data_IF_249614770476
#
_entry.id   IF_249614770476
#
_cell.length_a   1.000
_cell.length_b   1.000
_cell.length_c   1.000
_cell.angle_alpha   90.00
_cell.angle_beta   90.00
_cell.angle_gamma   90.00
#
_symmetry.space_group_name_H-M   'P 1'
#
loop_
_entity.id
_entity.type
_entity.pdbx_description
1 polymer ?
#
# COMPACT_ATOMS: atom_id res chain seq x y z
N UNK A 1 -26.37 -15.40 23.81
CA UNK A 1 -27.66 -14.93 22.94
C UNK A 1 -27.95 -16.70 23.06
N UNK A 2 -29.50 -17.24 22.88
CA UNK A 2 -30.13 -18.36 23.12
C UNK A 2 -29.82 -18.95 21.21
N UNK A 3 -29.23 -19.97 21.93
CA UNK A 3 -28.44 -20.69 20.17
C UNK A 3 -29.90 -20.83 18.97
N UNK A 4 -30.89 -21.20 19.55
CA UNK A 4 -32.39 -21.02 18.49
C UNK A 4 -32.39 -20.04 17.88
N UNK A 5 -32.09 -18.71 18.78
CA UNK A 5 -32.20 -17.49 18.05
C UNK A 5 -31.67 -17.01 17.55
N UNK A 6 -29.91 -17.19 17.54
CA UNK A 6 -28.76 -17.33 16.57
C UNK A 6 -28.76 -18.24 15.42
N UNK A 7 -29.25 -19.79 15.18
CA UNK A 7 -29.66 -19.98 14.16
C UNK A 7 -30.86 -19.87 13.50
N UNK A 8 -31.98 -18.67 13.80
CA UNK A 8 -33.13 -18.27 13.07
C UNK A 8 -32.51 -17.59 12.49
N UNK A 9 -31.38 -15.81 13.21
CA UNK A 9 -30.77 -15.16 12.62
C UNK A 9 -30.26 -15.63 11.09
N UNK A 10 -29.63 -16.13 11.53
CA UNK A 10 -28.58 -17.23 10.50
C UNK A 10 -29.12 -17.22 9.23
N UNK A 11 -30.45 -18.49 9.24
CA UNK A 11 -31.17 -18.63 8.57
C UNK A 11 -31.53 -17.76 7.11
N UNK A 12 -31.95 -16.52 8.33
CA UNK A 12 -33.44 -15.83 7.93
C UNK A 12 -31.95 -14.62 6.85
N UNK A 13 -31.30 -14.30 7.71
CA UNK A 13 -30.34 -13.49 6.69
C UNK A 13 -29.38 -14.03 5.98
N UNK A 14 -29.27 -14.94 6.09
CA UNK A 14 -28.44 -16.25 4.66
C UNK A 14 -29.63 -15.96 3.66
N UNK A 15 -30.88 -16.13 4.00
CA UNK A 15 -31.63 -15.75 2.68
C UNK A 15 -32.07 -14.41 2.05
N UNK A 16 -31.99 -13.35 2.95
CA UNK A 16 -31.66 -11.99 2.66
C UNK A 16 -30.78 -11.26 2.01
N UNK A 17 -29.64 -12.04 1.76
CA UNK A 17 -28.74 -11.87 1.15
C UNK A 17 -28.73 -12.23 -0.33
N UNK A 18 -29.94 -12.87 -0.95
CA UNK A 18 -30.34 -12.56 -2.56
C UNK A 18 -31.77 -11.69 -2.81
N UNK A 19 -32.09 -11.01 -1.67
CA UNK A 19 -32.76 -9.98 -1.72
C UNK A 19 -33.48 -9.05 -3.11
N UNK A 20 -34.50 -8.59 -3.34
CA UNK A 20 -34.23 -8.42 -4.69
C UNK A 20 -33.86 -6.77 -3.91
N UNK A 21 -34.13 -6.27 -2.91
CA UNK A 21 -33.74 -4.91 -2.65
C UNK A 21 -32.30 -4.59 -2.13
N UNK A 22 -31.57 -3.94 -2.54
CA UNK A 22 -30.31 -3.87 -2.54
C UNK A 22 -29.98 -3.27 -0.86
N UNK A 23 -31.14 -2.40 -0.19
CA UNK A 23 -31.11 -2.16 1.53
C UNK A 23 -30.98 -3.57 2.24
N UNK A 24 -31.96 -4.36 1.63
CA UNK A 24 -32.28 -5.37 2.52
C UNK A 24 -31.04 -6.32 2.43
N UNK A 25 -30.28 -6.48 1.02
CA UNK A 25 -29.34 -7.43 0.89
C UNK A 25 -27.88 -6.90 1.98
N UNK A 26 -27.96 -5.56 2.38
CA UNK A 26 -26.70 -4.28 3.00
C UNK A 26 -26.78 -4.89 4.41
N UNK A 27 -28.53 -4.42 5.04
CA UNK A 27 -28.54 -5.23 6.16
C UNK A 27 -28.54 -6.48 6.90
N UNK A 28 -28.47 -7.42 5.51
CA UNK A 28 -28.22 -8.99 5.55
C UNK A 28 -26.72 -9.16 5.75
N UNK A 29 -25.79 -8.57 5.21
CA UNK A 29 -24.40 -8.49 5.02
C UNK A 29 -24.34 -8.14 6.85
N UNK A 30 -24.42 -6.77 7.51
CA UNK A 30 -24.43 -6.75 8.41
C UNK A 30 -24.67 -7.35 9.81
N UNK A 31 -26.19 -8.24 9.52
CA UNK A 31 -26.39 -8.48 10.29
C UNK A 31 -25.66 -10.20 10.51
N UNK A 32 -25.29 -10.47 9.48
CA UNK A 32 -24.15 -11.99 9.58
C UNK A 32 -22.65 -11.70 9.76
N UNK A 33 -22.08 -10.07 9.91
CA UNK A 33 -20.84 -9.82 9.79
C UNK A 33 -20.07 -10.68 11.18
N UNK A 34 -20.94 -10.92 12.21
CA UNK A 34 -20.05 -11.88 13.50
C UNK A 34 -20.34 -13.54 13.60
N UNK A 35 -21.30 -13.62 12.54
CA UNK A 35 -21.28 -15.18 12.35
C UNK A 35 -20.32 -15.65 11.07
N UNK A 36 -19.06 -15.05 10.98
CA UNK A 36 -18.46 -15.30 9.94
C UNK A 36 -17.09 -16.58 10.68
N UNK A 37 -16.79 -17.56 10.20
CA UNK A 37 -15.84 -18.68 10.73
C UNK A 37 -14.62 -18.35 9.97
N UNK A 38 -13.52 -17.66 9.85
CA UNK A 38 -12.62 -17.60 9.05
C UNK A 38 -11.42 -18.79 9.39
N UNK A 39 -11.59 -19.41 9.99
CA UNK A 39 -10.70 -20.95 10.70
C UNK A 39 -11.54 -21.69 9.34
N UNK A 40 -13.16 -21.76 9.40
CA UNK A 40 -13.65 -23.12 8.43
C UNK A 40 -13.23 -22.46 7.15
N UNK A 41 -12.40 -22.85 6.51
CA UNK A 41 -12.45 -22.93 5.19
C UNK A 41 -13.74 -23.10 3.99
N UNK A 42 -14.99 -23.70 4.97
CA UNK A 42 -16.15 -24.14 4.43
C UNK A 42 -16.91 -22.89 4.91
N UNK A 43 -16.68 -22.04 5.39
CA UNK A 43 -17.73 -21.07 6.05
C UNK A 43 -18.71 -20.75 5.16
N UNK A 44 -19.65 -21.01 5.62
CA UNK A 44 -21.10 -20.74 4.16
C UNK A 44 -21.02 -19.03 4.48
N UNK A 45 -21.29 -18.09 5.63
CA UNK A 45 -21.09 -16.95 5.17
C UNK A 45 -20.20 -16.05 4.45
N UNK A 46 -19.14 -16.40 4.80
CA UNK A 46 -17.52 -16.29 4.05
C UNK A 46 -17.96 -16.65 2.62
N UNK A 47 -18.46 -17.75 2.14
CA UNK A 47 -18.77 -18.07 0.64
C UNK A 47 -19.93 -17.28 0.20
N UNK A 48 -20.95 -16.67 0.68
CA UNK A 48 -21.60 -15.92 0.47
C UNK A 48 -21.58 -14.69 0.38
N UNK A 49 -20.62 -13.97 1.50
CA UNK A 49 -20.01 -13.14 1.07
C UNK A 49 -19.00 -12.75 -0.22
N UNK A 50 -18.17 -13.82 -0.59
CA UNK A 50 -17.46 -13.62 -1.81
C UNK A 50 -18.59 -13.36 -2.99
N UNK A 51 -19.44 -14.31 -2.72
CA UNK A 51 -20.21 -14.44 -3.79
C UNK A 51 -20.93 -12.81 -4.12
N UNK A 52 -21.34 -12.55 -2.98
CA UNK A 52 -21.99 -11.25 -2.94
C UNK A 52 -21.01 -10.06 -3.60
N UNK A 53 -19.84 -9.54 -2.67
CA UNK A 53 -18.65 -8.99 -3.20
C UNK A 53 -18.77 -9.26 -5.16
N UNK A 54 -18.28 -10.55 -5.54
CA UNK A 54 -18.20 -10.40 -7.18
C UNK A 54 -19.05 -10.56 -7.86
N UNK A 55 -20.45 -10.49 -7.74
CA UNK A 55 -21.86 -10.58 -8.72
C UNK A 55 -22.64 -9.61 -8.34
N UNK A 56 -22.62 -9.47 -7.32
CA UNK A 56 -24.02 -7.85 -6.84
C UNK A 56 -23.43 -6.78 -7.61
N UNK A 57 -24.95 -6.92 -8.49
CA UNK A 57 -25.11 -5.53 -9.48
C UNK A 57 -25.15 -4.34 -8.84
N UNK A 58 -25.44 -3.72 -6.96
CA UNK A 58 -25.36 -2.87 -6.74
C UNK A 58 -23.79 -2.69 -6.16
N UNK A 59 -23.49 -1.42 -6.15
CA UNK A 59 -22.27 -1.68 -5.50
C UNK A 59 -21.99 -1.02 -4.38
N UNK A 60 -23.19 -0.54 -3.64
CA UNK A 60 -23.32 -0.25 -2.10
C UNK A 60 -23.30 -1.71 -1.61
N UNK A 61 -24.09 -2.82 -1.48
CA UNK A 61 -23.75 -3.79 -1.52
C UNK A 61 -22.17 -4.32 -1.74
N UNK A 62 -21.33 -4.58 -2.61
CA UNK A 62 -20.40 -4.99 -2.79
C UNK A 62 -19.50 -4.58 -1.54
N UNK A 63 -19.62 -2.80 -1.66
CA UNK A 63 -18.83 -2.15 -0.81
C UNK A 63 -18.94 -3.11 0.85
N UNK A 64 -20.24 -2.69 0.97
CA UNK A 64 -20.60 -3.58 2.55
C UNK A 64 -20.04 -4.48 3.04
N UNK A 65 -20.21 -5.80 2.03
CA UNK A 65 -19.58 -6.42 2.29
C UNK A 65 -17.40 -6.81 2.01
N UNK A 66 -17.39 -6.18 1.56
CA UNK A 66 -16.04 -5.38 1.35
C UNK A 66 -15.24 -5.23 2.58
N UNK A 67 -16.38 -4.76 3.44
CA UNK A 67 -15.73 -3.52 4.72
C UNK A 67 -15.84 -4.99 5.92
N UNK A 68 -17.17 -5.65 5.63
CA UNK A 68 -17.37 -6.46 6.97
C UNK A 68 -16.93 -7.99 6.72
N UNK A 69 -16.18 -8.27 5.47
CA UNK A 69 -15.76 -9.79 5.51
C UNK A 69 -14.59 -10.23 6.13
N UNK A 70 -14.56 -10.89 6.84
CA UNK A 70 -13.58 -11.67 7.96
C UNK A 70 -12.26 -12.12 7.06
N UNK A 71 -11.07 -11.30 7.50
CA UNK A 71 -10.17 -11.45 6.72
C UNK A 71 -8.74 -12.49 6.91
N UNK A 72 -8.85 -13.44 5.61
CA UNK A 72 -7.76 -14.87 5.86
C UNK A 72 -7.38 -15.24 4.42
N UNK A 73 -6.73 -15.83 4.50
CA UNK A 73 -5.95 -16.31 3.35
C UNK A 73 -6.96 -16.53 2.49
N UNK A 74 -8.12 -16.98 1.76
CA UNK A 74 -9.09 -17.20 1.11
C UNK A 74 -9.76 -16.06 0.88
N UNK A 75 -9.74 -15.01 1.53
CA UNK A 75 -10.79 -13.87 1.62
C UNK A 75 -9.67 -12.71 0.83
N UNK A 76 -8.48 -12.84 1.15
CA UNK A 76 -7.57 -11.63 0.60
C UNK A 76 -7.29 -11.08 -0.75
N UNK A 77 -7.14 -12.49 -1.31
CA UNK A 77 -6.99 -12.30 -3.16
C UNK A 77 -8.78 -11.38 -3.64
N UNK A 78 -9.84 -11.52 -2.92
CA UNK A 78 -10.69 -10.66 -3.52
C UNK A 78 -10.88 -9.37 -3.13
N UNK A 79 -10.12 -9.19 -1.74
CA UNK A 79 -10.32 -7.59 -1.12
C UNK A 79 -9.07 -7.42 -2.03
N UNK A 80 -7.81 -7.87 -2.90
CA UNK A 80 -7.30 -7.24 -3.88
C UNK A 80 -7.80 -6.79 -4.88
N UNK A 81 -8.69 -7.66 -5.36
CA UNK A 81 -9.27 -7.76 -6.57
C UNK A 81 -10.34 -6.84 -7.01
N UNK A 82 -10.94 -5.83 -5.33
CA UNK A 82 -11.66 -4.98 -4.92
C UNK A 82 -11.05 -3.70 -5.06
N UNK A 83 -9.72 -3.18 -5.56
CA UNK A 83 -8.80 -2.43 -5.76
C UNK A 83 -9.52 -1.74 -7.19
N UNK A 84 -10.01 -2.76 -8.10
CA UNK A 84 -10.43 -2.47 -9.50
C UNK A 84 -11.96 -2.37 -9.81
N UNK A 85 -12.48 -2.74 -8.56
CA UNK A 85 -13.79 -2.26 -9.08
C UNK A 85 -14.10 -0.85 -9.29
N UNK A 86 -15.65 -1.08 -10.38
CA UNK A 86 -16.07 -0.31 -11.18
C UNK A 86 -16.48 1.30 -10.94
N UNK A 87 -16.47 1.50 -8.90
CA UNK A 87 -16.96 2.28 -8.59
C UNK A 87 -15.66 2.78 -7.48
N UNK A 88 -15.48 3.98 -7.77
CA UNK A 88 -14.49 4.84 -7.02
C UNK A 88 -14.24 4.29 -5.52
N UNK A 89 -15.90 4.80 -4.91
CA UNK A 89 -15.72 4.29 -3.44
C UNK A 89 -15.22 3.12 -2.91
N UNK A 90 -15.90 2.10 -3.92
CA UNK A 90 -15.49 0.73 -3.44
C UNK A 90 -13.72 0.13 -3.82
N UNK A 91 -12.99 1.11 -4.34
CA UNK A 91 -11.83 1.35 -5.42
C UNK A 91 -11.17 1.71 -3.29
N UNK A 92 -11.87 2.55 -3.03
CA UNK A 92 -10.95 3.77 -2.12
C UNK A 92 -11.25 2.81 -0.61
N UNK A 93 -12.53 2.23 -0.41
CA UNK A 93 -12.84 1.39 0.65
C UNK A 93 -11.85 0.08 0.90
N UNK A 94 -11.75 -0.70 -0.61
CA UNK A 94 -10.49 -1.57 -0.70
C UNK A 94 -8.85 -1.22 -0.01
N UNK A 95 -8.34 0.09 -0.61
CA UNK A 95 -6.63 0.61 0.08
C UNK A 95 -7.22 0.57 1.64
N UNK A 96 -8.30 1.72 1.87
CA UNK A 96 -8.50 1.83 3.31
C UNK A 96 -7.94 0.01 4.20
N UNK A 97 -9.27 -0.54 4.01
CA UNK A 97 -9.35 -1.80 4.42
C UNK A 97 -8.07 -2.64 4.62
N UNK A 98 -7.23 -2.59 3.17
CA UNK A 98 -5.93 -3.18 3.28
C UNK A 98 -4.93 -2.40 3.62
N UNK A 99 -5.73 -1.11 3.93
CA UNK A 99 -4.17 -0.60 4.98
C UNK A 99 -4.23 -0.73 6.16
N UNK A 100 -5.41 -0.83 6.68
CA UNK A 100 -6.05 -0.98 8.47
C UNK A 100 -5.54 -2.41 8.78
N UNK A 101 -6.21 -3.40 8.19
CA UNK A 101 -6.67 -4.91 8.10
C UNK A 101 -5.60 -5.69 7.79
N UNK A 102 -4.29 -5.05 6.69
CA UNK A 102 -3.68 -6.57 6.39
C UNK A 102 -2.04 -5.44 6.30
N UNK A 103 -1.21 -6.89 7.04
CA UNK A 103 -0.11 -6.61 6.96
C UNK A 103 0.68 -6.61 5.84
N UNK A 104 1.56 -5.62 5.60
CA UNK A 104 2.59 -5.93 4.11
C UNK A 104 3.36 -6.96 4.15
N UNK A 105 3.58 -7.82 4.98
CA UNK A 105 3.86 -9.26 4.98
C UNK A 105 3.43 -10.38 4.24
N UNK A 106 2.26 -9.67 4.55
CA UNK A 106 1.31 -11.18 4.35
C UNK A 106 0.77 -10.78 2.56
N UNK A 107 1.29 -9.79 2.44
CA UNK A 107 1.20 -9.53 0.69
C UNK A 107 2.80 -10.26 0.12
N UNK A 108 2.53 -10.80 -1.05
CA UNK A 108 3.38 -11.35 -1.94
C UNK A 108 4.43 -10.33 -2.54
N UNK A 109 5.41 -10.30 -3.01
CA UNK A 109 6.52 -9.01 -4.08
C UNK A 109 4.99 -8.60 -4.81
N UNK A 110 4.91 -9.24 -5.44
CA UNK A 110 4.00 -8.88 -7.16
C UNK A 110 2.49 -8.42 -6.78
N UNK A 111 1.89 -8.99 -5.54
CA UNK A 111 0.87 -7.96 -5.00
C UNK A 111 1.01 -6.50 -4.63
N UNK A 112 2.47 -6.19 -3.95
CA UNK A 112 2.77 -5.10 -3.35
C UNK A 112 3.21 -3.50 -4.58
N UNK A 113 3.98 -4.54 -5.50
CA UNK A 113 3.88 -4.06 -7.15
C UNK A 113 2.35 -3.83 -7.34
N UNK A 114 1.92 -4.62 -7.42
CA UNK A 114 0.47 -4.47 -8.41
C UNK A 114 -0.38 -3.35 -7.73
N UNK A 115 -0.29 -3.29 -6.40
CA UNK A 115 -1.46 -3.01 -5.74
C UNK A 115 -0.74 -1.02 -5.66
N UNK A 116 0.40 -0.68 -5.18
CA UNK A 116 1.09 0.89 -5.92
C UNK A 116 1.02 1.16 -6.76
N UNK A 117 1.08 0.52 -7.75
CA UNK A 117 1.21 0.84 -9.37
C UNK A 117 -0.13 0.95 -10.14
N UNK A 118 -1.16 0.42 -9.68
CA UNK A 118 -2.41 0.98 -9.78
C UNK A 118 -2.87 1.77 -9.22
N UNK A 119 -2.50 2.24 -7.77
CA UNK A 119 -3.01 3.39 -6.78
C UNK A 119 -2.62 4.39 -6.78
N UNK A 120 -1.10 4.22 -7.40
CA UNK A 120 -0.79 5.68 -7.53
C UNK A 120 -0.86 5.99 -8.83
N UNK A 121 -1.12 5.53 -9.95
CA UNK A 121 -1.94 5.92 -11.16
C UNK A 121 -3.25 6.32 -11.19
N UNK A 122 -4.10 6.13 -10.15
CA UNK A 122 -5.04 6.15 -9.83
C UNK A 122 -6.08 7.47 -10.44
N UNK A 123 -7.13 7.35 -11.44
CA UNK A 123 -7.62 8.61 -12.07
C UNK A 123 -8.19 9.67 -10.69
N UNK A 124 -8.93 9.11 -9.80
CA UNK A 124 -10.10 9.60 -9.07
C UNK A 124 -8.64 9.68 -8.13
N UNK A 125 -9.19 11.21 -7.44
CA UNK A 125 -7.88 11.71 -6.58
C UNK A 125 -8.09 10.96 -5.64
N UNK A 126 -9.21 10.56 -5.01
CA UNK A 126 -9.80 10.53 -3.63
C UNK A 126 -9.28 8.73 -3.79
N UNK A 127 -9.20 7.93 -4.52
CA UNK A 127 -8.62 6.66 -4.71
C UNK A 127 -7.12 6.23 -4.48
N UNK A 128 -6.57 7.55 -4.95
CA UNK A 128 -5.15 7.56 -5.06
C UNK A 128 -4.25 7.97 -3.82
N UNK A 129 -5.21 8.97 -3.24
CA UNK A 129 -4.41 9.57 -2.00
C UNK A 129 -5.04 8.40 -1.07
N UNK A 130 -6.30 7.35 -1.14
CA UNK A 130 -6.28 6.39 0.01
C UNK A 130 -4.96 5.16 -0.61
N UNK A 131 -4.80 5.34 -1.44
CA UNK A 131 -3.26 4.15 -1.62
C UNK A 131 -1.81 4.72 -0.92
N UNK A 132 -1.81 6.04 -1.49
CA UNK A 132 -0.74 7.51 -0.47
C UNK A 132 -0.85 6.85 0.99
N UNK A 133 -2.48 6.85 1.48
CA UNK A 133 -2.22 6.52 2.78
C UNK A 133 -1.94 4.90 2.97
N UNK A 134 -1.93 4.02 2.52
CA UNK A 134 -1.95 2.71 2.56
C UNK A 134 -0.39 2.46 2.60
N UNK A 135 0.47 3.75 1.43
CA UNK A 135 1.77 3.72 1.69
C UNK A 135 2.65 3.93 2.50
N UNK A 136 2.00 4.83 3.73
CA UNK A 136 2.39 5.83 4.10
C UNK A 136 2.13 4.94 5.48
N UNK A 137 1.79 3.87 5.86
CA UNK A 137 1.20 3.21 6.95
C UNK A 137 2.09 1.83 6.44
N UNK A 138 2.24 1.57 5.19
CA UNK A 138 3.31 0.49 5.05
C UNK A 138 4.90 0.99 5.85
N UNK A 139 5.53 2.31 5.37
CA UNK A 139 6.42 2.96 5.20
C UNK A 139 6.59 3.15 6.87
N UNK A 140 5.51 3.76 7.56
CA UNK A 140 5.71 3.65 9.34
C UNK A 140 5.93 1.56 9.95
N UNK A 141 5.68 0.43 9.06
CA UNK A 141 5.93 -0.34 9.60
C UNK A 141 7.37 -1.23 9.05
N UNK A 142 7.96 -0.10 8.24
CA UNK A 142 9.14 -0.68 7.86
C UNK A 142 10.02 1.10 8.96
N UNK A 143 9.83 1.65 10.16
CA UNK A 143 10.83 2.45 10.72
C UNK A 143 10.50 3.37 10.36
N UNK A 144 10.03 3.79 9.61
CA UNK A 144 9.77 5.22 8.25
C UNK A 144 11.53 4.84 7.54
N UNK A 145 11.95 3.63 7.34
CA UNK A 145 13.30 3.88 6.32
C UNK A 145 12.76 3.33 4.83
N UNK A 146 12.98 4.18 4.38
CA UNK A 146 12.47 4.22 3.12
C UNK A 146 13.50 3.04 1.62
N UNK A 147 14.73 3.00 2.25
CA UNK A 147 15.19 1.56 1.62
C UNK A 147 14.94 0.15 1.49
N UNK A 148 14.30 -0.37 2.78
CA UNK A 148 13.82 -1.63 3.75
C UNK A 148 12.34 -1.21 3.28
N UNK A 149 11.46 -0.20 2.64
CA UNK A 149 10.10 -0.43 1.50
C UNK A 149 10.63 -0.61 -0.22
N UNK A 150 11.32 -0.09 -0.49
CA UNK A 150 12.06 -0.02 -1.58
C UNK A 150 12.53 -1.74 -1.60
N UNK A 151 13.47 -2.49 -0.97
CA UNK A 151 13.86 -4.03 -0.80
C UNK A 151 12.30 -4.71 -1.01
N UNK A 152 11.34 -4.52 0.12
CA UNK A 152 10.06 -4.73 -0.11
C UNK A 152 9.31 -5.18 -1.21
N UNK A 153 9.37 -4.31 -2.07
CA UNK A 153 9.22 -3.75 -3.34
C UNK A 153 9.91 -4.48 -4.30
N UNK A 154 11.02 -5.79 -3.86
CA UNK A 154 11.86 -5.54 -4.91
C UNK A 154 12.17 -4.45 -6.41
N UNK A 155 13.33 -3.65 -5.97
CA UNK A 155 13.22 -2.70 -6.61
C UNK A 155 14.20 -2.81 -8.18
N UNK A 156 15.25 -3.74 -7.87
CA UNK A 156 15.74 -4.35 -9.62
C UNK A 156 14.43 -4.74 -10.03
N UNK A 157 13.58 -5.40 -9.67
CA UNK A 157 12.65 -6.15 -11.14
C UNK A 157 11.29 -4.95 -10.90
N UNK A 158 11.56 -3.88 -10.13
CA UNK A 158 10.20 -3.03 -10.44
C UNK A 158 10.72 -1.61 -10.33
N UNK A 159 11.56 -0.87 -10.96
CA UNK A 159 12.29 0.19 -11.23
C UNK A 159 11.04 1.27 -11.08
N UNK A 160 10.22 0.75 -11.96
CA UNK A 160 8.94 1.82 -12.58
C UNK A 160 7.81 1.56 -11.42
N UNK A 161 7.66 0.84 -10.35
CA UNK A 161 6.97 0.85 -9.34
C UNK A 161 7.72 1.92 -7.77
N UNK A 162 9.06 1.32 -7.89
CA UNK A 162 9.51 2.35 -7.04
C UNK A 162 10.18 3.42 -7.31
N UNK A 163 9.69 4.37 -8.83
CA UNK A 163 9.78 5.68 -9.05
C UNK A 163 8.35 6.34 -8.64
N UNK A 164 7.28 5.20 -8.72
CA UNK A 164 6.03 6.20 -8.00
C UNK A 164 6.01 5.95 -7.04
N UNK A 165 6.30 5.23 -6.14
CA UNK A 165 6.44 5.12 -4.86
C UNK A 165 7.45 6.23 -4.23
N UNK A 166 8.23 6.57 -5.00
CA UNK A 166 9.62 8.15 -4.34
C UNK A 166 8.92 8.95 -4.68
N UNK A 167 8.68 9.43 -6.23
CA UNK A 167 7.77 10.26 -6.07
C UNK A 167 6.60 10.96 -5.30
N UNK A 168 5.48 9.88 -5.10
CA UNK A 168 4.69 9.92 -4.67
C UNK A 168 4.98 10.37 -2.57
N UNK A 169 6.10 9.92 -2.31
CA UNK A 169 6.73 10.16 -0.84
C UNK A 169 7.13 11.61 -0.82
N UNK A 170 7.85 11.93 -2.13
CA UNK A 170 8.71 12.91 -1.97
C UNK A 170 8.12 14.18 -2.49
N UNK A 171 6.78 14.14 -3.40
CA UNK A 171 6.17 15.28 -3.75
C UNK A 171 4.92 16.10 -2.65
N UNK A 172 5.58 16.90 -2.39
CA UNK A 172 4.87 18.04 -1.37
C UNK A 172 5.22 17.25 0.15
N UNK A 173 6.61 16.86 0.40
CA UNK A 173 6.76 16.58 1.42
C UNK A 173 7.45 17.49 2.14
N UNK A 174 7.47 18.28 3.08
CA UNK A 174 7.96 18.92 4.18
C UNK A 174 9.53 19.14 4.02
N UNK A 175 10.55 20.86 3.94
CA UNK A 175 11.57 20.79 3.80
C UNK A 175 12.28 20.03 5.31
N UNK A 176 11.83 19.87 6.49
CA UNK A 176 12.25 18.55 7.62
C UNK A 176 12.52 17.02 6.88
N UNK A 177 11.43 16.94 6.42
CA UNK A 177 11.23 15.62 6.27
C UNK A 177 12.28 14.99 4.51
N UNK A 178 12.34 15.85 3.46
CA UNK A 178 13.56 16.10 2.77
C UNK A 178 14.73 15.59 3.61
N UNK A 179 15.26 17.02 4.37
CA UNK A 179 16.55 16.60 5.25
C UNK A 179 16.56 15.20 6.24
N UNK A 180 15.54 15.14 6.75
CA UNK A 180 15.40 13.56 7.43
C UNK A 180 16.03 12.26 6.33
N UNK A 181 15.61 12.43 5.10
CA UNK A 181 15.79 11.84 3.91
C UNK A 181 17.34 11.87 3.74
N UNK A 182 18.20 12.95 3.18
CA UNK A 182 19.67 13.44 3.21
C UNK A 182 20.23 12.74 4.18
N UNK A 183 19.77 12.88 5.39
CA UNK A 183 20.52 12.38 6.62
C UNK A 183 20.80 11.16 6.73
N UNK A 184 19.88 10.39 6.36
CA UNK A 184 19.09 9.17 6.32
C UNK A 184 20.88 8.41 5.24
N UNK A 185 20.18 9.22 4.31
CA UNK A 185 21.60 8.55 2.73
C UNK A 185 22.47 8.81 3.75
N UNK A 186 23.14 10.09 3.66
CA UNK A 186 24.73 10.39 4.18
C UNK A 186 25.17 9.75 5.38
N UNK A 187 24.19 8.48 6.47
CA UNK A 187 24.31 7.60 7.46
C UNK A 187 25.34 6.64 6.45
N UNK A 188 24.93 6.76 5.65
CA UNK A 188 25.31 5.02 5.04
C UNK A 188 26.50 5.63 3.71
N UNK A 189 27.10 6.84 4.01
CA UNK A 189 28.23 7.06 3.23
C UNK A 189 29.31 6.53 4.18
N UNK A 190 30.34 6.88 3.17
CA UNK A 190 31.57 5.87 3.57
C UNK A 190 32.65 7.34 4.21
N UNK A 191 32.51 7.26 5.31
CA UNK A 191 33.23 8.45 6.17
C UNK A 191 34.92 8.35 5.81
N UNK A 192 35.68 7.15 5.31
CA UNK A 192 36.76 7.34 5.44
C UNK A 192 37.73 8.07 4.38
N UNK A 193 37.47 8.30 3.63
CA UNK A 193 37.63 9.31 2.73
C UNK A 193 37.05 10.35 2.36
N UNK A 194 37.71 11.51 3.21
CA UNK A 194 37.11 12.95 3.13
C UNK A 194 36.41 13.55 2.44
N UNK A 195 35.22 13.55 2.76
CA UNK A 195 34.01 14.40 1.35
C UNK A 195 33.73 13.22 1.04
N UNK A 196 33.11 11.70 1.14
CA UNK A 196 32.84 11.37 0.24
C UNK A 196 31.30 11.27 0.87
N UNK A 197 30.12 11.48 -0.02
CA UNK A 197 28.72 11.36 -0.26
C UNK A 197 27.96 10.56 -0.85
N UNK A 198 29.20 9.53 -0.72
CA UNK A 198 28.35 7.78 -1.79
C UNK A 198 28.29 7.13 -0.83
N UNK A 199 27.37 6.26 -1.09
CA UNK A 199 27.32 4.68 -0.58
C UNK A 199 28.48 4.19 -0.15
N UNK A 200 29.01 3.88 1.07
CA UNK A 200 30.03 2.79 1.13
C UNK A 200 29.52 1.31 0.38
N UNK A 201 30.60 0.64 0.21
CA UNK A 201 30.37 -0.75 -0.68
C UNK A 201 29.52 -1.77 0.08
N UNK A 202 29.38 -1.83 1.59
CA UNK A 202 28.15 -2.39 2.11
C UNK A 202 27.03 -1.81 2.00
N UNK A 203 26.87 -0.54 1.65
CA UNK A 203 25.59 0.33 1.63
C UNK A 203 25.23 -0.03 -0.01
N UNK A 204 25.56 -0.61 -0.98
CA UNK A 204 25.92 -0.31 -2.25
C UNK A 204 25.13 -1.29 -2.77
N UNK A 205 23.97 -1.20 -2.40
CA UNK A 205 22.57 -2.42 -3.47
C UNK A 205 22.06 -0.82 -3.93
N UNK A 206 20.74 -1.73 -4.93
CA UNK A 206 19.71 -1.31 -5.61
C UNK A 206 18.52 -0.05 -5.01
N UNK A 207 18.73 -0.53 -3.72
CA UNK A 207 17.37 0.10 -3.18
C UNK A 207 18.36 1.82 -2.82
N UNK A 208 19.26 1.69 -2.15
CA UNK A 208 19.82 2.88 -2.20
C UNK A 208 20.60 3.82 -2.69
N UNK A 209 21.11 3.05 -3.43
CA UNK A 209 21.58 4.16 -4.98
C UNK A 209 20.37 4.93 -5.48
N UNK A 210 18.88 3.80 -6.02
CA UNK A 210 17.89 4.46 -6.67
C UNK A 210 17.20 5.45 -5.42
N UNK A 211 17.31 5.20 -4.52
CA UNK A 211 16.65 6.62 -3.66
C UNK A 211 17.71 7.62 -3.94
N UNK A 212 18.87 7.61 -3.66
CA UNK A 212 19.81 8.46 -3.49
C UNK A 212 19.51 9.84 -4.79
N UNK A 213 19.52 8.66 -6.16
CA UNK A 213 19.39 9.18 -7.25
C UNK A 213 18.08 10.07 -7.22
N UNK A 214 17.18 9.43 -6.77
CA UNK A 214 15.47 10.00 -7.07
C UNK A 214 15.57 11.19 -6.30
N UNK A 215 16.07 11.13 -4.80
CA UNK A 215 16.25 12.78 -3.75
C UNK A 215 17.00 13.58 -4.55
N UNK A 216 18.34 13.18 -5.65
CA UNK A 216 18.79 13.74 -5.98
C UNK A 216 18.22 14.45 -7.17
N UNK A 217 17.32 14.30 -8.05
CA UNK A 217 16.20 14.30 -8.81
C UNK A 217 15.17 15.57 -8.63
N UNK A 218 15.04 15.21 -7.56
CA UNK A 218 13.67 15.76 -6.77
C UNK A 218 14.41 17.40 -5.99
N UNK A 219 15.22 17.00 -5.83
CA UNK A 219 16.06 18.29 -5.13
C UNK A 219 16.68 19.43 -6.01
N UNK A 220 17.06 18.57 -7.00
CA UNK A 220 16.96 19.70 -8.23
C UNK A 220 15.84 20.43 -9.38
N UNK A 221 15.28 19.61 -8.95
CA UNK A 221 13.90 20.12 -9.75
C UNK A 221 13.14 21.45 -8.64
N UNK A 222 13.16 21.09 -7.35
CA UNK A 222 13.01 22.54 -6.67
C UNK A 222 13.89 23.65 -6.74
N UNK A 223 14.89 23.85 -7.34
CA UNK A 223 15.85 24.98 -7.26
C UNK A 223 16.25 25.05 -6.57
N UNK A 224 16.31 26.69 -5.96
CA UNK A 224 17.18 27.43 -5.10
C UNK A 224 16.71 26.82 -3.75
N UNK A 225 15.07 26.34 -3.39
CA UNK A 225 14.60 25.77 -2.25
C UNK A 225 15.55 24.24 -2.04
N UNK A 226 15.75 23.64 -3.00
CA UNK A 226 16.68 22.31 -2.84
C UNK A 226 18.23 22.32 -2.89
N UNK A 227 18.71 23.50 -3.60
CA UNK A 227 20.56 23.50 -3.54
C UNK A 227 21.36 23.17 -2.61
N UNK A 228 20.63 23.99 -1.45
CA UNK A 228 21.47 23.41 -0.22
C UNK A 228 21.34 22.10 0.32
N UNK A 229 20.45 21.24 0.00
CA UNK A 229 20.45 19.36 0.58
C UNK A 229 20.89 19.06 -0.42
N UNK A 230 20.69 19.45 -2.13
CA UNK A 230 21.27 18.68 -3.35
C UNK A 230 22.96 19.10 -2.81
N UNK A 231 23.59 20.12 -2.44
CA UNK A 231 24.91 20.67 -2.47
C UNK A 231 25.90 19.11 -1.57
N UNK A 232 24.77 18.83 -0.36
CA UNK A 232 25.27 17.78 0.62
C UNK A 232 25.31 16.71 0.14
N UNK A 233 24.37 16.19 -1.02
CA UNK A 233 24.45 14.99 -1.55
C UNK A 233 25.33 14.54 -2.55
N UNK A 234 25.64 15.45 -2.94
CA UNK A 234 26.56 15.29 -4.56
C UNK A 234 27.54 15.42 -4.29
N UNK A 235 28.79 14.35 -4.46
CA UNK A 235 30.09 14.18 -4.54
C UNK A 235 30.85 15.38 -5.40
N UNK A 236 32.02 15.72 -5.20
CA UNK A 236 32.59 16.31 -6.42
C UNK A 236 32.96 15.15 -7.86
N UNK A 237 32.96 15.89 -8.48
CA UNK A 237 33.12 15.14 -10.01
C UNK A 237 33.80 14.12 -9.96
N UNK A 238 35.42 14.21 -9.56
CA UNK A 238 36.29 13.79 -9.86
C UNK A 238 36.59 12.38 -8.60
N UNK A 239 36.11 12.25 -7.53
CA UNK A 239 35.73 11.57 -6.72
C UNK A 239 34.59 10.70 -7.43
N UNK A 240 33.71 11.08 -7.71
CA UNK A 240 32.35 10.15 -8.28
C UNK A 240 33.04 9.79 -9.29
N UNK A 241 33.56 10.07 -10.43
CA UNK A 241 34.73 9.13 -11.45
C UNK A 241 35.44 8.26 -10.91
N UNK A 242 35.76 8.22 -9.93
CA UNK A 242 37.01 7.81 -9.14
C UNK A 242 35.80 5.92 -8.36
N UNK A 243 34.82 6.44 -8.15
CA UNK A 243 33.59 5.65 -7.36
C UNK A 243 33.01 4.80 -8.35
N UNK A 244 32.76 5.21 -9.41
CA UNK A 244 31.84 4.42 -10.68
C UNK A 244 33.01 3.76 -11.62
N UNK A 245 34.57 3.51 -11.21
CA UNK A 245 35.26 2.65 -12.16
C UNK A 245 35.44 1.21 -11.45
#
# INVERSE_FOLDING_TARGET
>A
MDEDLSDSIYECMMYRLKDKLPSIRIQAVLALNRLQDPEDEQCPVIDAFLHSMNTDTNADVRKTVLMNIALSRKTLPHLIVRTRDIKDLNRKAAYLTLSEKVSVRALTIAQRISLLTFGLNERSDMVRQSCIHMLKQWLRKFDNNVVKLLEALDTEGSLECSKLVLEALLKDAPIQKLEEHVASLLSTADCSCGNVKLPSADCLVVENVYFWYMVCQYLKKLGDKGEDLLQQLLPELTHFCDYIQ
#
